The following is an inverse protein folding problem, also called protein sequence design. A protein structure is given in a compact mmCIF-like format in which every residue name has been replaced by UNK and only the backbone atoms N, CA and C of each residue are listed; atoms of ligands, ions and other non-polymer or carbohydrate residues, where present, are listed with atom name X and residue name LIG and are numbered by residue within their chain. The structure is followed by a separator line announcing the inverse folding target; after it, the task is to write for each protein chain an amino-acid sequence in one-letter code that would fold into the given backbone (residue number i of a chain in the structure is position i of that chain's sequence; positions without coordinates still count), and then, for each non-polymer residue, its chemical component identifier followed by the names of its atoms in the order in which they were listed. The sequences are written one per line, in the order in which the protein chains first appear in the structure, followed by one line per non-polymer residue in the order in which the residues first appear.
data_IF_891647065796
#
_entry.id   IF_891647065796
#
_cell.length_a   1.000
_cell.length_b   1.000
_cell.length_c   1.000
_cell.angle_alpha   90.00
_cell.angle_beta   90.00
_cell.angle_gamma   90.00
#
_symmetry.space_group_name_H-M   'P 1'
#
loop_
_entity.id
_entity.type
_entity.pdbx_description
1 polymer ?
#
# COMPACT_ATOMS: atom_id res chain seq x y z
N UNK A 1 -55.50 -16.57 -20.21
CA UNK A 1 -54.32 -16.39 -21.02
C UNK A 1 -53.37 -15.53 -20.89
N UNK A 2 -52.38 -16.80 -20.52
CA UNK A 2 -50.98 -16.65 -20.09
C UNK A 2 -50.01 -15.81 -21.15
N UNK A 3 -49.72 -14.43 -21.08
CA UNK A 3 -48.55 -13.74 -22.10
C UNK A 3 -47.41 -14.61 -22.00
N UNK A 4 -46.72 -14.89 -22.78
CA UNK A 4 -45.80 -15.25 -22.78
C UNK A 4 -44.76 -14.33 -23.17
N UNK A 5 -43.37 -14.54 -22.81
CA UNK A 5 -42.08 -13.62 -22.44
C UNK A 5 -41.47 -14.27 -23.28
N UNK A 6 -41.27 -13.49 -24.64
CA UNK A 6 -40.19 -13.80 -25.07
C UNK A 6 -38.49 -13.62 -24.74
N UNK A 7 -38.06 -14.32 -24.73
CA UNK A 7 -36.41 -14.65 -24.26
C UNK A 7 -35.89 -14.48 -25.22
N UNK A 8 -35.43 -12.81 -25.92
CA UNK A 8 -34.28 -12.97 -26.67
C UNK A 8 -33.30 -12.58 -26.14
N UNK A 9 -32.80 -13.66 -26.62
CA UNK A 9 -30.90 -13.59 -25.72
C UNK A 9 -30.47 -12.51 -26.60
N UNK A 10 -29.88 -11.42 -25.80
CA UNK A 10 -28.80 -10.78 -26.75
C UNK A 10 -27.32 -11.70 -27.20
N UNK A 11 -27.06 -11.86 -28.72
CA UNK A 11 -26.07 -12.82 -29.01
C UNK A 11 -24.56 -12.74 -28.17
N UNK A 12 -24.33 -14.21 -28.33
CA UNK A 12 -22.43 -14.47 -28.03
C UNK A 12 -21.57 -13.53 -29.13
N UNK A 13 -21.03 -13.04 -28.32
CA UNK A 13 -19.80 -12.47 -29.31
C UNK A 13 -19.18 -13.93 -29.35
N UNK A 14 -19.18 -14.54 -30.81
CA UNK A 14 -18.44 -15.03 -30.87
C UNK A 14 -17.20 -14.61 -31.21
N UNK A 15 -16.16 -15.26 -30.65
CA UNK A 15 -14.63 -14.87 -29.94
C UNK A 15 -13.72 -15.51 -31.37
N UNK A 16 -13.85 -15.00 -32.82
CA UNK A 16 -13.28 -15.43 -33.75
C UNK A 16 -11.46 -15.11 -33.42
N UNK A 17 -10.87 -16.40 -33.09
CA UNK A 17 -9.21 -16.33 -33.48
C UNK A 17 -9.41 -16.40 -34.62
N UNK A 18 -8.75 -15.19 -35.26
CA UNK A 18 -7.33 -15.47 -36.64
C UNK A 18 -6.81 -15.77 -36.64
N UNK A 19 -6.44 -16.68 -37.61
CA UNK A 19 -5.22 -18.00 -37.83
C UNK A 19 -4.41 -16.89 -37.99
N UNK A 20 -3.10 -16.64 -37.12
CA UNK A 20 -2.14 -16.43 -37.13
C UNK A 20 -1.15 -16.32 -38.38
N UNK A 21 -1.19 -15.34 -39.26
CA UNK A 21 -0.67 -15.10 -40.71
C UNK A 21 0.44 -14.70 -40.17
N UNK A 22 2.18 -15.59 -40.01
CA UNK A 22 3.11 -15.11 -40.69
C UNK A 22 3.16 -14.94 -42.20
N UNK A 23 4.09 -13.50 -41.74
CA UNK A 23 4.88 -12.74 -42.87
C UNK A 23 4.78 -11.28 -42.75
N UNK A 24 5.97 -10.80 -42.17
CA UNK A 24 6.93 -10.71 -43.37
C UNK A 24 7.32 -9.21 -43.37
N UNK A 25 8.54 -8.27 -43.12
CA UNK A 25 8.87 -7.37 -42.84
C UNK A 25 8.37 -6.11 -43.75
N UNK A 26 7.89 -4.54 -42.99
CA UNK A 26 7.90 -3.65 -43.66
C UNK A 26 7.43 -2.69 -42.67
N UNK A 27 8.38 -1.55 -43.54
CA UNK A 27 8.38 -0.15 -42.49
C UNK A 27 7.65 0.83 -42.61
N UNK A 28 7.54 1.77 -41.64
CA UNK A 28 6.67 3.26 -41.62
C UNK A 28 5.36 2.94 -40.97
N UNK A 29 4.78 3.06 -40.19
CA UNK A 29 3.80 3.74 -39.73
C UNK A 29 3.18 4.27 -38.21
N UNK A 30 3.80 5.56 -38.72
CA UNK A 30 3.92 7.07 -37.34
C UNK A 30 2.68 6.64 -36.89
N UNK A 31 2.53 6.31 -35.28
CA UNK A 31 1.02 6.66 -34.30
C UNK A 31 -0.32 6.66 -35.27
N UNK A 32 -0.63 5.87 -35.28
CA UNK A 32 -2.51 5.51 -34.45
C UNK A 32 -3.07 4.71 -35.25
N UNK A 33 -3.09 3.36 -34.13
CA UNK A 33 -4.54 2.55 -33.91
C UNK A 33 -3.89 1.58 -32.87
N UNK A 34 -4.84 1.85 -32.06
CA UNK A 34 -4.62 0.79 -30.65
C UNK A 34 -3.78 0.96 -29.59
N UNK A 35 -3.84 1.68 -29.03
CA UNK A 35 -3.68 1.51 -27.38
C UNK A 35 -4.34 0.37 -27.13
N UNK A 36 -3.87 -1.19 -26.94
CA UNK A 36 -4.42 -2.20 -26.75
C UNK A 36 -4.16 -2.25 -25.26
N UNK A 37 -4.71 -1.76 -24.45
CA UNK A 37 -4.44 -1.86 -22.94
C UNK A 37 -4.22 -3.34 -22.49
N UNK A 38 -4.56 -4.34 -23.48
CA UNK A 38 -4.23 -5.74 -22.77
C UNK A 38 -2.74 -5.93 -22.90
N UNK A 39 -1.92 -5.99 -24.33
CA UNK A 39 -0.67 -5.46 -24.51
C UNK A 39 0.29 -4.58 -24.02
N UNK A 40 -0.27 -3.43 -22.87
CA UNK A 40 0.31 -2.53 -22.06
C UNK A 40 0.04 -3.54 -20.74
N UNK A 41 -1.01 -4.39 -20.66
CA UNK A 41 -1.12 -4.71 -18.94
C UNK A 41 -0.41 -6.17 -19.29
N UNK A 42 -0.05 -6.89 -20.14
CA UNK A 42 0.48 -8.38 -20.51
C UNK A 42 2.09 -7.64 -20.42
N UNK A 43 2.57 -6.35 -20.91
CA UNK A 43 3.82 -5.97 -20.81
C UNK A 43 4.00 -5.54 -19.61
N UNK A 44 3.40 -4.96 -19.04
CA UNK A 44 3.49 -4.58 -17.31
C UNK A 44 3.81 -6.37 -15.71
N UNK A 45 2.50 -7.04 -16.40
CA UNK A 45 2.44 -8.00 -15.50
C UNK A 45 2.53 -9.65 -15.97
N UNK A 46 3.28 -9.78 -17.37
CA UNK A 46 3.26 -10.93 -17.62
C UNK A 46 4.61 -11.06 -19.02
N UNK A 47 5.10 -10.22 -18.98
CA UNK A 47 6.51 -9.91 -20.15
C UNK A 47 7.43 -9.38 -19.38
N UNK A 48 7.89 -10.08 -18.72
CA UNK A 48 9.52 -9.44 -18.12
C UNK A 48 10.45 -8.71 -19.72
N UNK A 49 10.22 -7.22 -18.62
CA UNK A 49 12.13 -6.61 -18.25
C UNK A 49 12.08 -5.11 -18.81
N UNK A 50 11.84 -4.65 -17.17
CA UNK A 50 13.25 -3.84 -16.82
C UNK A 50 12.98 -3.98 -15.13
N UNK A 51 14.13 -3.88 -14.38
CA UNK A 51 13.93 -3.61 -13.11
C UNK A 51 14.61 -2.13 -12.79
N UNK A 52 13.19 -1.37 -12.52
CA UNK A 52 13.36 -0.24 -11.36
C UNK A 52 12.62 0.33 -10.60
N UNK A 53 11.40 -0.61 -11.02
CA UNK A 53 10.21 0.11 -9.76
C UNK A 53 9.71 -1.15 -8.80
N UNK A 54 10.80 -2.22 -8.69
CA UNK A 54 10.33 -3.28 -7.26
C UNK A 54 10.85 -2.02 -5.72
N UNK A 55 9.82 -1.25 -5.74
CA UNK A 55 9.40 -0.82 -4.51
C UNK A 55 9.11 -2.09 -4.01
N UNK A 56 9.94 -2.90 -2.90
CA UNK A 56 9.61 -3.35 -2.07
C UNK A 56 8.83 -3.03 -0.94
N UNK A 57 7.83 -3.16 -1.22
CA UNK A 57 6.77 -3.12 -0.05
C UNK A 57 7.03 -4.28 0.76
N UNK A 58 7.63 -3.80 2.00
CA UNK A 58 7.45 -4.42 3.46
C UNK A 58 6.56 -4.64 3.35
N UNK A 59 5.82 -6.07 2.69
CA UNK A 59 5.23 -7.06 3.80
C UNK A 59 4.34 -7.32 2.24
N UNK A 60 4.60 -8.69 2.41
CA UNK A 60 4.55 -9.89 2.79
C UNK A 60 5.38 -10.72 2.92
N UNK A 61 6.16 -11.55 3.90
CA UNK A 61 6.94 -12.80 3.33
C UNK A 61 6.25 -14.24 3.81
N UNK A 62 6.10 -14.81 2.50
CA UNK A 62 5.74 -16.10 2.72
C UNK A 62 6.64 -17.33 2.66
N UNK A 63 7.43 -17.81 3.59
CA UNK A 63 8.50 -18.30 3.85
C UNK A 63 8.95 -19.39 5.39
N UNK A 64 8.90 -20.53 5.05
CA UNK A 64 8.55 -21.29 6.01
C UNK A 64 10.08 -20.85 7.37
N UNK A 65 9.74 -19.77 7.99
CA UNK A 65 10.00 -19.36 9.11
C UNK A 65 8.92 -18.40 9.90
N UNK A 66 8.22 -19.70 10.85
CA UNK A 66 7.41 -19.15 11.68
C UNK A 66 8.30 -18.51 12.89
N UNK A 67 8.84 -17.26 12.42
CA UNK A 67 9.64 -16.92 14.23
C UNK A 67 8.32 -16.34 14.75
N UNK A 68 7.99 -16.63 16.30
CA UNK A 68 7.24 -16.69 16.82
C UNK A 68 7.09 -14.63 16.83
N UNK A 69 5.91 -14.07 16.25
CA UNK A 69 5.44 -12.80 16.31
C UNK A 69 5.83 -12.39 17.59
N UNK A 70 6.71 -12.11 18.03
CA UNK A 70 7.01 -11.28 18.79
C UNK A 70 6.26 -10.09 19.23
N UNK A 71 5.18 -9.78 19.72
CA UNK A 71 4.25 -9.05 19.89
C UNK A 71 5.11 -7.71 19.97
N UNK A 72 4.53 -6.64 19.08
CA UNK A 72 5.52 -5.42 19.41
C UNK A 72 4.93 -5.02 20.48
N UNK A 73 6.10 -4.31 21.03
CA UNK A 73 5.84 -3.51 22.47
C UNK A 73 4.96 -2.49 22.57
N UNK A 74 4.74 -1.74 21.49
CA UNK A 74 3.73 -0.61 21.06
C UNK A 74 3.08 -0.76 20.26
N UNK A 75 2.08 0.15 19.29
CA UNK A 75 1.30 0.16 18.08
C UNK A 75 0.67 1.76 18.12
N UNK A 76 0.50 1.89 16.76
CA UNK A 76 0.26 3.34 16.93
C UNK A 76 -1.47 3.12 16.69
N UNK A 77 -1.80 2.28 16.58
CA UNK A 77 -3.22 2.08 16.54
C UNK A 77 -3.75 1.38 17.27
N UNK A 78 -5.26 1.72 18.38
CA UNK A 78 -5.82 0.86 19.33
C UNK A 78 -6.40 0.00 18.74
N UNK A 79 -5.92 -1.03 19.54
CA UNK A 79 -6.17 -2.69 18.92
C UNK A 79 -6.09 -3.56 20.13
N UNK A 80 -7.01 -4.49 20.77
CA UNK A 80 -6.65 -5.60 21.47
C UNK A 80 -5.25 -6.11 21.40
N UNK A 81 -4.24 -6.10 22.18
CA UNK A 81 -4.35 -5.90 23.62
C UNK A 81 -3.87 -4.32 23.67
N UNK A 82 -3.24 -3.75 23.06
CA UNK A 82 -2.94 -2.33 22.83
C UNK A 82 -4.13 -1.37 23.33
N UNK A 83 -4.29 -0.83 24.37
CA UNK A 83 -5.30 0.03 25.04
C UNK A 83 -4.42 1.28 25.63
N UNK A 84 -3.34 0.69 26.25
CA UNK A 84 -2.95 2.19 27.12
C UNK A 84 -2.34 2.79 26.05
N UNK A 85 -2.54 4.14 26.00
CA UNK A 85 -2.08 5.48 24.80
C UNK A 85 -1.06 6.11 25.53
N UNK A 86 -0.14 6.39 24.97
CA UNK A 86 1.01 7.58 25.27
C UNK A 86 1.53 8.29 24.56
N UNK A 87 1.64 9.76 25.27
CA UNK A 87 2.25 10.72 23.80
C UNK A 87 3.83 10.61 24.28
N UNK A 88 4.74 10.98 23.00
CA UNK A 88 5.92 11.15 23.28
C UNK A 88 6.31 12.82 22.82
N UNK A 89 7.52 13.02 23.30
CA UNK A 89 7.53 14.10 23.31
C UNK A 89 7.41 15.03 21.98
N UNK A 90 7.56 14.52 21.16
CA UNK A 90 7.13 14.83 19.74
C UNK A 90 5.29 15.06 19.41
N UNK A 91 5.04 14.74 20.45
CA UNK A 91 3.30 14.76 20.47
C UNK A 91 2.99 13.73 19.43
N UNK A 92 3.85 12.61 19.33
CA UNK A 92 3.16 10.80 19.18
C UNK A 92 2.38 9.99 19.66
N UNK A 93 1.15 9.66 18.91
CA UNK A 93 0.63 8.66 20.34
C UNK A 93 0.91 7.44 19.62
N UNK A 94 1.06 6.99 20.77
CA UNK A 94 1.47 5.38 20.89
C UNK A 94 0.66 4.41 22.32
N UNK A 95 -0.03 3.21 21.31
CA UNK A 95 -0.40 2.28 22.99
C UNK A 95 0.40 1.32 22.84
N UNK A 96 0.63 0.85 24.62
CA UNK A 96 0.98 -0.27 24.92
C UNK A 96 0.40 -1.05 25.30
N UNK A 97 0.38 -2.56 25.31
CA UNK A 97 -0.56 -3.83 26.29
C UNK A 97 -0.26 -4.04 27.25
N UNK A 98 0.59 -3.39 28.10
CA UNK A 98 1.04 -3.16 29.52
C UNK A 98 0.09 -1.91 30.12
N UNK A 99 -0.31 -2.02 31.07
CA UNK A 99 -0.98 -1.16 32.42
C UNK A 99 0.28 -0.64 32.94
N UNK A 100 1.17 -2.01 33.32
CA UNK A 100 2.23 -1.56 34.26
C UNK A 100 3.58 -0.58 33.60
N UNK A 101 3.20 -0.16 32.23
CA UNK A 101 4.46 0.68 31.53
C UNK A 101 5.01 2.06 32.02
N UNK A 102 4.12 2.56 32.55
CA UNK A 102 4.33 3.56 33.44
C UNK A 102 5.55 3.33 34.54
N UNK A 103 5.21 2.28 35.54
CA UNK A 103 6.03 2.30 36.52
C UNK A 103 7.33 1.08 36.50
N UNK A 104 7.35 0.95 34.51
CA UNK A 104 8.39 0.15 34.50
C UNK A 104 9.35 0.38 33.36
N UNK A 105 8.60 2.19 33.04
CA UNK A 105 9.23 3.18 32.19
C UNK A 105 8.93 4.38 32.64
N UNK A 106 9.67 4.49 33.97
CA UNK A 106 9.06 6.04 34.16
C UNK A 106 9.45 6.95 33.67
N UNK A 107 8.70 8.25 33.40
CA UNK A 107 9.12 9.62 32.81
C UNK A 107 10.72 10.34 32.94
N UNK A 108 10.66 10.44 31.94
CA UNK A 108 12.65 11.20 31.18
C UNK A 108 13.49 10.21 32.06
N UNK A 109 12.88 8.96 31.93
CA UNK A 109 14.50 7.32 32.06
C UNK A 109 14.75 7.42 30.84
N UNK A 110 16.19 6.92 30.80
CA UNK A 110 17.07 6.62 29.59
C UNK A 110 16.19 5.84 28.57
N UNK A 111 15.70 4.40 29.41
CA UNK A 111 15.24 3.49 28.77
C UNK A 111 13.53 4.28 28.09
N UNK A 112 12.56 4.87 28.86
CA UNK A 112 11.58 5.41 28.29
C UNK A 112 12.12 6.32 26.96
N UNK A 113 13.18 7.46 27.12
CA UNK A 113 13.25 8.11 25.71
C UNK A 113 13.97 7.15 24.61
N UNK A 114 14.30 5.50 24.94
CA UNK A 114 14.67 5.10 23.70
C UNK A 114 13.71 4.40 23.20
N UNK A 115 12.72 4.29 23.91
CA UNK A 115 11.37 3.64 23.28
C UNK A 115 10.58 4.82 22.65
N UNK A 116 10.81 5.81 23.27
CA UNK A 116 9.87 7.18 22.46
C UNK A 116 10.48 7.28 21.38
N UNK A 117 12.79 7.83 21.16
CA UNK A 117 12.79 7.53 19.95
C UNK A 117 12.45 6.69 18.93
N UNK A 118 12.58 5.55 19.47
CA UNK A 118 11.75 4.09 18.54
C UNK A 118 10.66 4.91 18.22
N UNK A 119 9.56 4.66 18.83
CA UNK A 119 8.62 5.09 18.42
C UNK A 119 8.28 6.63 17.57
N UNK A 120 8.95 7.51 17.49
CA UNK A 120 8.87 8.59 16.53
C UNK A 120 10.01 8.39 15.26
N UNK A 121 10.98 7.17 15.36
CA UNK A 121 11.40 7.04 13.99
C UNK A 121 10.32 5.94 13.08
N UNK A 122 10.15 5.23 14.27
CA UNK A 122 9.06 4.06 13.14
C UNK A 122 8.00 4.89 12.78
N UNK A 123 7.14 5.73 13.08
CA UNK A 123 6.42 6.56 13.25
C UNK A 123 6.80 7.22 11.77
N UNK A 124 7.75 8.32 11.71
CA UNK A 124 8.06 9.27 10.50
C UNK A 124 8.30 8.28 9.46
N UNK A 125 8.68 6.89 9.72
CA UNK A 125 8.76 5.86 8.66
C UNK A 125 7.79 5.55 7.73
N UNK A 126 6.29 5.01 8.95
CA UNK A 126 5.16 5.09 8.79
C UNK A 126 4.66 6.01 8.15
N UNK A 127 4.59 7.71 8.16
CA UNK A 127 4.01 8.38 7.60
C UNK A 127 4.57 8.58 6.18
N UNK A 128 6.36 8.45 5.76
CA UNK A 128 6.94 8.59 4.65
C UNK A 128 6.02 7.32 3.86
N UNK A 129 6.45 6.24 4.22
CA UNK A 129 5.49 5.51 3.29
C UNK A 129 4.17 5.40 3.15
N UNK A 130 3.47 5.66 3.42
CA UNK A 130 2.17 6.10 3.64
C UNK A 130 1.84 7.29 2.74
N UNK A 131 2.51 8.00 2.69
CA UNK A 131 2.46 9.33 2.16
C UNK A 131 3.20 9.06 0.56
N UNK A 132 3.88 8.34 0.61
CA UNK A 132 4.46 7.86 -0.80
C UNK A 132 3.00 7.19 -1.72
N UNK A 133 2.43 6.41 -1.13
CA UNK A 133 0.92 5.52 -1.55
C UNK A 133 -0.20 6.35 -1.54
N UNK A 134 -0.15 7.93 -0.94
CA UNK A 134 -1.10 8.60 -1.24
C UNK A 134 -1.21 9.69 -2.11
N UNK A 135 -0.17 9.86 -2.78
CA UNK A 135 0.60 10.69 -3.72
C UNK A 135 0.80 9.35 -4.87
N UNK A 136 0.84 8.12 -4.58
CA UNK A 136 0.74 7.09 -6.02
C UNK A 136 -0.91 7.06 -6.21
N UNK A 137 -1.53 7.52 -5.23
CA UNK A 137 -3.51 7.42 -5.64
C UNK A 137 -3.84 8.64 -6.26
N UNK A 138 -3.41 9.52 -5.83
CA UNK A 138 -3.65 11.03 -6.06
C UNK A 138 -3.43 11.28 -7.84
N UNK A 139 -2.20 10.70 -8.18
CA UNK A 139 -1.90 11.05 -9.66
C UNK A 139 -2.69 9.89 -10.53
N UNK A 140 -4.03 8.63 -10.22
CA UNK A 140 -4.94 8.06 -11.05
C UNK A 140 -6.25 8.79 -10.71
N UNK A 141 -5.92 10.32 -9.49
CA UNK A 141 -7.37 10.71 -9.32
C UNK A 141 -8.37 10.41 -8.15
N UNK A 142 -7.69 9.46 -7.67
CA UNK A 142 -8.81 8.27 -6.47
C UNK A 142 -9.34 9.08 -5.11
N UNK A 143 -8.14 9.91 -4.71
CA UNK A 143 -8.32 10.92 -3.73
C UNK A 143 -8.12 12.26 -3.93
N UNK A 144 -8.27 13.17 -3.30
CA UNK A 144 -8.55 14.22 -2.91
C UNK A 144 -7.15 15.03 -1.88
N UNK A 145 -7.00 14.50 -0.59
CA UNK A 145 -6.37 14.88 0.11
C UNK A 145 -5.47 13.85 0.77
N UNK A 146 -4.18 14.31 1.11
CA UNK A 146 -2.91 13.71 1.45
C UNK A 146 -2.85 13.93 2.85
N UNK A 147 -3.60 12.70 3.81
CA UNK A 147 -3.78 12.99 5.42
C UNK A 147 -2.34 13.10 5.48
N UNK A 148 -1.67 11.49 5.45
CA UNK A 148 -0.26 11.39 5.74
C UNK A 148 0.45 12.28 5.45
N UNK A 149 0.48 12.97 3.79
CA UNK A 149 1.57 13.85 3.72
C UNK A 149 1.61 14.98 4.62
N UNK A 150 0.36 15.36 4.92
CA UNK A 150 0.21 16.40 5.89
C UNK A 150 0.50 16.54 7.08
N UNK A 151 0.29 15.44 7.59
CA UNK A 151 0.64 14.81 8.91
C UNK A 151 2.65 14.40 9.18
N UNK A 152 3.07 14.56 7.95
CA UNK A 152 4.23 13.96 8.13
C UNK A 152 5.10 15.69 8.01
N UNK A 153 4.66 16.97 7.27
CA UNK A 153 4.90 17.73 7.26
C UNK A 153 4.97 18.43 8.31
N UNK A 154 3.76 18.31 9.43
CA UNK A 154 3.59 18.67 10.86
C UNK A 154 4.53 18.23 11.64
N UNK A 155 4.72 16.56 11.43
CA UNK A 155 5.88 16.13 12.41
C UNK A 155 7.08 16.74 12.38
N UNK A 156 7.58 17.04 10.52
CA UNK A 156 8.90 17.88 10.54
C UNK A 156 8.88 19.14 11.11
N UNK A 157 8.08 19.90 11.49
CA UNK A 157 8.23 20.95 11.71
C UNK A 157 8.05 21.03 13.43
N UNK A 158 7.81 19.89 13.82
CA UNK A 158 7.54 20.18 15.56
C UNK A 158 8.88 19.53 15.70
N UNK A 159 9.45 18.71 14.95
CA UNK A 159 11.19 17.96 15.25
C UNK A 159 12.16 18.89 15.44
#
# INVERSE_FOLDING_TARGET
MMKNYDVVGHDEPVYERRPTRRGGREFNGFYEADFDADEIFRNFFFGGMHPAATTQFQGFSFGPRMGARTEPIYSFSRIYPYEHWFTTQKGVEFYVSSGKFELEYPPNSPERMAIEQRVEKDYYSALVQNCRLELQRLQWGWIRETLNCDALKKFEMVA
#
